data_IF_315440216582
#
_entry.id   IF_315440216582
#
_cell.length_a   1.000
_cell.length_b   1.000
_cell.length_c   1.000
_cell.angle_alpha   90.00
_cell.angle_beta   90.00
_cell.angle_gamma   90.00
#
_symmetry.space_group_name_H-M   'P 1'
#
loop_
_entity.id
_entity.type
_entity.pdbx_description
1 polymer ?
#
# COMPACT_ATOMS: atom_id res chain seq x y z
N UNK A 1 -5.04 -43.91 -25.04
CA UNK A 1 -5.01 -43.88 -23.51
C UNK A 1 -3.54 -43.42 -22.78
N UNK A 2 -3.19 -42.92 -23.57
CA UNK A 2 -1.59 -42.77 -22.74
C UNK A 2 -0.93 -41.25 -22.91
N UNK A 3 -1.66 -40.73 -24.00
CA UNK A 3 -1.69 -39.23 -23.77
C UNK A 3 -2.46 -38.56 -22.96
N UNK A 4 -3.64 -38.92 -22.12
CA UNK A 4 -4.81 -37.72 -21.11
C UNK A 4 -3.64 -37.95 -19.71
N UNK A 5 -2.86 -38.81 -19.42
CA UNK A 5 -1.92 -38.38 -18.13
C UNK A 5 -0.72 -37.36 -18.59
N UNK A 6 -0.47 -37.27 -19.20
CA UNK A 6 0.12 -35.92 -19.64
C UNK A 6 0.11 -34.37 -19.54
N UNK A 7 -1.39 -34.75 -19.94
CA UNK A 7 -2.01 -33.45 -19.72
C UNK A 7 -2.82 -32.98 -18.43
N UNK A 8 -2.73 -33.84 -17.76
CA UNK A 8 -3.02 -33.70 -16.41
C UNK A 8 -2.04 -33.29 -15.34
N UNK A 9 -0.73 -33.70 -15.65
CA UNK A 9 0.32 -33.19 -14.88
C UNK A 9 0.28 -32.04 -14.78
N UNK A 10 0.93 -31.25 -16.34
CA UNK A 10 1.20 -29.45 -16.76
C UNK A 10 -0.23 -29.36 -15.91
N UNK A 11 -1.60 -29.16 -15.09
CA UNK A 11 -2.97 -28.46 -14.82
C UNK A 11 -2.64 -28.60 -13.65
N UNK A 12 -1.60 -29.69 -12.77
CA UNK A 12 -0.94 -29.37 -11.28
C UNK A 12 -0.02 -28.19 -10.93
N UNK A 13 0.83 -27.90 -12.11
CA UNK A 13 1.70 -27.19 -12.00
C UNK A 13 1.59 -25.47 -11.96
N UNK A 14 0.46 -25.32 -12.25
CA UNK A 14 0.13 -23.67 -12.49
C UNK A 14 -0.70 -23.44 -11.64
N UNK A 15 -1.04 -24.17 -10.37
CA UNK A 15 -1.70 -24.07 -8.86
C UNK A 15 -0.77 -22.85 -7.98
N UNK A 16 0.56 -22.75 -8.33
CA UNK A 16 1.90 -22.15 -7.12
C UNK A 16 1.72 -20.62 -7.20
N UNK A 17 1.44 -20.27 -8.35
CA UNK A 17 1.42 -18.59 -8.57
C UNK A 17 0.71 -18.07 -7.45
N UNK A 18 1.24 -17.12 -6.59
CA UNK A 18 0.34 -16.60 -5.47
C UNK A 18 -0.03 -17.54 -4.23
N UNK A 19 0.36 -18.14 -4.04
CA UNK A 19 0.28 -19.00 -2.70
C UNK A 19 1.21 -18.68 -1.55
N UNK A 20 1.14 -18.55 -0.42
CA UNK A 20 2.37 -18.41 0.41
C UNK A 20 3.61 -18.98 0.21
N UNK A 21 3.48 -20.44 -0.01
CA UNK A 21 4.82 -21.23 -0.56
C UNK A 21 5.17 -21.06 -1.63
N UNK A 22 4.88 -20.34 -2.48
CA UNK A 22 4.83 -20.51 -3.97
C UNK A 22 5.89 -19.03 -3.95
N UNK A 23 5.45 -18.22 -3.43
CA UNK A 23 5.62 -16.25 -3.06
C UNK A 23 7.57 -16.82 -2.14
N UNK A 24 7.56 -17.45 -1.49
CA UNK A 24 9.12 -17.63 -0.80
C UNK A 24 9.64 -18.21 -1.46
N UNK A 25 9.35 -19.81 -2.66
CA UNK A 25 10.18 -20.02 -3.25
C UNK A 25 11.05 -18.82 -4.48
N UNK A 26 10.03 -18.30 -4.96
CA UNK A 26 10.21 -17.26 -5.92
C UNK A 26 10.51 -15.47 -5.44
N UNK A 27 10.82 -15.94 -3.93
CA UNK A 27 11.40 -14.48 -3.70
C UNK A 27 10.83 -13.65 -3.85
N UNK A 28 8.95 -13.72 -3.90
CA UNK A 28 8.28 -12.22 -4.47
C UNK A 28 7.81 -11.98 -2.99
N UNK A 29 7.01 -10.49 -2.87
CA UNK A 29 6.16 -10.41 -1.97
C UNK A 29 5.53 -9.31 -1.93
N UNK A 30 4.54 -8.83 -1.36
CA UNK A 30 3.79 -8.29 -1.94
C UNK A 30 4.19 -6.67 -1.68
N UNK A 31 3.29 -5.43 -2.52
CA UNK A 31 3.49 -4.34 -2.38
C UNK A 31 2.84 -3.80 -0.87
N UNK A 32 3.75 -2.86 -0.67
CA UNK A 32 2.92 -2.33 0.93
C UNK A 32 2.32 -0.92 0.60
N UNK A 33 2.22 -0.19 1.65
CA UNK A 33 1.63 1.06 1.57
C UNK A 33 2.78 2.20 1.17
N UNK A 34 4.06 1.98 1.80
CA UNK A 34 4.87 2.62 1.71
C UNK A 34 5.72 2.16 0.06
N UNK A 35 6.02 0.92 -0.75
CA UNK A 35 6.24 0.99 -2.29
C UNK A 35 4.40 1.38 -3.04
N UNK A 36 3.75 1.72 -2.74
CA UNK A 36 2.80 2.53 -2.92
C UNK A 36 2.90 4.21 -3.10
N UNK A 37 3.19 4.57 -1.99
CA UNK A 37 3.30 6.25 -1.89
C UNK A 37 4.66 6.45 -2.33
N UNK A 38 5.85 5.70 -2.29
CA UNK A 38 7.19 5.31 -3.05
C UNK A 38 6.69 5.91 -4.52
N UNK A 39 6.18 5.14 -5.19
CA UNK A 39 5.47 5.02 -6.53
C UNK A 39 5.16 6.04 -6.95
N UNK A 40 4.65 7.10 -6.51
CA UNK A 40 4.18 8.43 -6.32
C UNK A 40 5.48 9.27 -6.64
N UNK A 41 6.59 9.63 -6.10
CA UNK A 41 7.63 10.45 -6.69
C UNK A 41 7.80 10.28 -8.03
N UNK A 42 7.56 11.71 -8.55
CA UNK A 42 8.04 11.79 -9.74
C UNK A 42 6.61 12.33 -10.59
N UNK A 43 5.84 11.88 -10.03
CA UNK A 43 4.70 11.95 -10.86
C UNK A 43 3.74 13.44 -10.32
N UNK A 44 2.81 14.01 -11.32
CA UNK A 44 1.93 15.22 -10.85
C UNK A 44 1.45 14.84 -9.28
N UNK A 45 1.12 15.99 -9.04
CA UNK A 45 0.04 16.17 -7.69
C UNK A 45 -1.36 15.64 -8.45
N UNK A 46 -1.47 16.41 -9.64
CA UNK A 46 -2.44 16.51 -9.93
C UNK A 46 -3.24 14.80 -10.44
N UNK A 47 -2.13 13.81 -10.58
CA UNK A 47 -2.83 12.48 -10.86
C UNK A 47 -2.62 11.71 -9.75
N UNK A 48 -2.26 11.98 -8.58
CA UNK A 48 -2.07 11.45 -7.35
C UNK A 48 -3.59 11.88 -6.94
N UNK A 49 -4.10 13.41 -6.97
CA UNK A 49 -5.75 13.54 -6.57
C UNK A 49 -6.36 12.32 -7.41
N UNK A 50 -6.22 12.66 -8.63
CA UNK A 50 -7.18 11.81 -9.55
C UNK A 50 -7.43 10.80 -8.94
N UNK A 51 -6.32 10.09 -8.75
CA UNK A 51 -6.41 8.45 -8.37
C UNK A 51 -6.43 8.22 -7.25
N UNK A 52 -6.95 9.07 -6.10
CA UNK A 52 -7.09 8.99 -4.60
C UNK A 52 -7.80 10.02 -4.18
N UNK A 53 -8.24 10.53 -4.88
CA UNK A 53 -9.41 11.93 -4.50
C UNK A 53 -8.91 13.00 -3.81
N UNK A 54 -9.44 13.90 -3.45
CA UNK A 54 -9.32 15.08 -3.00
C UNK A 54 -8.12 14.41 -1.58
N UNK A 55 -7.00 15.10 -1.08
CA UNK A 55 -6.64 15.07 0.40
C UNK A 55 -7.26 15.48 1.51
N UNK A 56 -7.23 15.38 2.59
CA UNK A 56 -8.10 15.61 3.61
C UNK A 56 -7.48 16.93 4.52
N UNK A 57 -6.50 16.88 4.37
CA UNK A 57 -5.33 18.57 4.33
C UNK A 57 -4.56 19.05 2.96
N UNK A 58 -4.30 19.98 2.76
CA UNK A 58 -3.34 20.84 2.00
C UNK A 58 -2.82 21.68 2.38
N UNK A 59 -1.26 21.92 2.73
CA UNK A 59 -0.71 23.32 3.46
C UNK A 59 0.24 23.74 2.17
N UNK A 60 0.19 25.43 2.14
CA UNK A 60 1.26 25.92 0.95
C UNK A 60 2.45 26.06 1.83
N UNK A 61 3.45 26.06 1.34
CA UNK A 61 4.92 26.23 2.24
C UNK A 61 5.58 27.59 1.96
N UNK A 62 6.23 28.13 2.55
CA UNK A 62 6.64 29.53 2.42
C UNK A 62 7.00 29.78 0.96
N UNK A 63 8.15 28.51 0.55
CA UNK A 63 8.30 28.24 -0.62
C UNK A 63 7.93 28.63 -1.98
N UNK A 64 6.52 28.31 -1.87
CA UNK A 64 5.65 27.60 -2.64
C UNK A 64 5.09 26.15 -2.93
N UNK A 65 6.22 25.47 -2.40
CA UNK A 65 6.02 24.34 -2.49
C UNK A 65 4.55 24.29 -1.77
N UNK A 66 4.08 22.32 -1.50
CA UNK A 66 2.83 22.20 -0.55
C UNK A 66 3.02 20.73 -0.09
N UNK A 67 2.24 20.65 0.69
CA UNK A 67 2.18 19.22 1.18
C UNK A 67 0.75 18.75 1.38
N UNK A 68 0.33 17.52 0.70
CA UNK A 68 -0.71 17.14 0.57
C UNK A 68 -0.82 16.00 1.52
N UNK A 69 -1.62 15.84 2.64
CA UNK A 69 -2.16 15.41 3.68
C UNK A 69 -3.25 14.18 3.71
N UNK A 70 -2.62 12.72 3.04
CA UNK A 70 -3.78 11.84 3.38
C UNK A 70 -4.10 11.01 5.01
N UNK A 71 -4.80 11.32 4.96
CA UNK A 71 -5.24 10.42 6.45
C UNK A 71 -6.51 9.53 6.97
N UNK A 72 -6.40 8.58 7.02
CA UNK A 72 -7.54 7.64 7.29
C UNK A 72 -7.40 7.12 8.90
N UNK A 73 -8.29 6.71 9.65
CA UNK A 73 -8.43 5.98 10.64
C UNK A 73 -9.75 4.88 10.71
N UNK A 74 -9.56 3.58 11.48
CA UNK A 74 -10.43 3.13 11.43
C UNK A 74 -10.52 2.11 12.61
N UNK A 75 -11.58 1.99 13.20
CA UNK A 75 -11.60 1.18 14.43
C UNK A 75 -10.62 -0.32 13.82
N UNK A 76 -10.15 -0.72 14.90
CA UNK A 76 -9.09 -2.46 14.67
C UNK A 76 -9.52 -3.21 15.81
N UNK A 77 -9.79 -2.92 16.72
CA UNK A 77 -10.75 -3.91 17.84
C UNK A 77 -12.04 -2.81 17.92
N UNK A 78 -13.49 -3.74 17.77
CA UNK A 78 -14.96 -3.06 18.12
C UNK A 78 -15.34 -4.03 17.97
N UNK A 79 -15.26 -5.00 18.80
CA UNK A 79 -16.21 -6.44 19.04
C UNK A 79 -16.94 -6.63 20.17
N UNK A 80 -16.49 -5.66 21.60
CA UNK A 80 -16.67 -6.51 22.89
C UNK A 80 -17.63 -5.32 23.27
N UNK A 81 -19.31 -4.98 22.89
CA UNK A 81 -20.45 -4.81 23.29
C UNK A 81 -20.69 -5.36 24.57
N UNK A 82 -20.12 -5.67 25.03
CA UNK A 82 -20.18 -6.67 26.52
C UNK A 82 -20.67 -6.21 27.55
N UNK A 83 -19.21 -5.12 27.39
CA UNK A 83 -18.48 -4.16 28.94
C UNK A 83 -19.22 -2.69 28.62
N UNK A 84 -20.01 -2.16 30.13
CA UNK A 84 -20.09 -1.16 30.23
C UNK A 84 -18.73 -0.56 30.16
N UNK A 85 -18.27 0.60 29.52
CA UNK A 85 -16.71 1.24 29.64
C UNK A 85 -16.02 0.71 28.09
N UNK A 86 -16.57 -0.14 27.29
CA UNK A 86 -15.68 -0.28 26.10
C UNK A 86 -15.33 1.43 25.53
N UNK A 87 -13.43 1.38 25.07
CA UNK A 87 -13.30 2.13 24.31
C UNK A 87 -12.27 1.85 23.20
N UNK A 88 -13.03 1.95 21.83
CA UNK A 88 -12.77 1.57 21.06
C UNK A 88 -11.29 2.24 20.64
N UNK A 89 -9.66 0.95 19.86
CA UNK A 89 -9.12 0.58 19.62
C UNK A 89 -8.87 1.52 17.98
N UNK A 90 -8.66 2.79 17.75
CA UNK A 90 -8.50 3.23 16.73
C UNK A 90 -6.79 2.94 16.05
N UNK A 91 -6.66 1.99 14.79
CA UNK A 91 -5.37 2.62 13.89
C UNK A 91 -5.53 4.02 13.09
N UNK A 92 -4.32 4.33 12.93
CA UNK A 92 -4.52 5.92 11.66
C UNK A 92 -3.50 5.21 11.08
N UNK A 93 -3.91 5.93 10.14
CA UNK A 93 -2.99 5.60 8.58
C UNK A 93 -2.90 6.78 8.02
N UNK A 94 -1.30 8.09 8.11
CA UNK A 94 -1.00 9.24 7.86
C UNK A 94 -0.18 8.76 6.39
N UNK A 95 -0.26 9.71 5.23
CA UNK A 95 0.37 9.31 4.04
C UNK A 95 0.63 10.95 3.74
N UNK A 96 1.73 11.47 3.43
CA UNK A 96 1.87 12.45 3.16
C UNK A 96 2.97 12.61 1.98
N UNK A 97 2.86 13.67 0.88
CA UNK A 97 3.51 13.91 -0.13
C UNK A 97 4.05 15.55 -0.23
N UNK A 98 5.19 15.98 -0.22
CA UNK A 98 5.57 17.29 -0.90
C UNK A 98 5.42 16.98 -2.37
N UNK A 99 5.20 18.59 -3.01
CA UNK A 99 4.34 18.73 -4.17
C UNK A 99 5.65 20.06 -4.15
N UNK A 100 6.56 19.85 -4.92
CA UNK A 100 7.20 21.47 -5.63
C UNK A 100 6.67 21.33 -7.33
N UNK A 101 6.44 22.47 -7.56
CA UNK A 101 5.95 23.26 -9.20
C UNK A 101 4.91 22.16 -9.88
N UNK A 102 4.25 21.42 -8.52
CA UNK A 102 3.22 20.67 -9.47
C UNK A 102 3.78 19.14 -9.23
N UNK A 103 4.98 18.88 -8.98
CA UNK A 103 5.40 17.59 -8.77
C UNK A 103 6.04 16.86 -7.74
N UNK A 104 5.18 15.33 -7.52
CA UNK A 104 5.39 14.77 -6.21
C UNK A 104 6.93 14.65 -6.29
N UNK A 105 8.20 15.04 -4.78
CA UNK A 105 9.74 14.52 -4.71
C UNK A 105 10.06 14.52 -3.45
N UNK A 106 8.85 14.03 -2.76
CA UNK A 106 9.08 13.52 -0.79
C UNK A 106 7.61 12.82 -0.35
N UNK A 107 8.04 11.82 0.19
CA UNK A 107 6.77 11.28 0.75
C UNK A 107 7.06 10.55 1.90
N UNK A 108 6.25 10.70 2.78
CA UNK A 108 5.67 10.07 4.20
C UNK A 108 4.92 9.01 4.44
N UNK A 109 4.70 8.41 5.00
CA UNK A 109 4.10 7.69 5.51
C UNK A 109 4.03 6.77 6.82
N UNK A 110 2.97 6.51 7.92
CA UNK A 110 3.14 5.89 9.34
C UNK A 110 1.63 5.55 9.70
N UNK A 111 2.11 5.72 10.91
CA UNK A 111 0.83 4.59 11.56
C UNK A 111 0.98 3.33 11.56
N UNK A 112 -0.51 2.61 11.73
CA UNK A 112 -0.60 1.55 11.39
C UNK A 112 -1.65 1.16 9.74
N UNK A 113 -1.37 1.88 8.82
CA UNK A 113 -1.17 1.45 7.24
C UNK A 113 -1.63 0.09 6.89
N UNK A 114 -2.51 -0.30 6.03
CA UNK A 114 -2.21 -1.42 5.70
C UNK A 114 -1.14 -1.55 5.10
N UNK A 115 -0.66 -3.11 5.92
CA UNK A 115 0.63 -4.12 5.78
C UNK A 115 0.51 -4.19 4.15
N UNK A 116 -0.61 -4.79 3.51
CA UNK A 116 -1.25 -5.72 2.01
C UNK A 116 -2.38 -4.15 2.22
N UNK A 117 -2.03 -3.38 0.93
CA UNK A 117 -3.43 -2.33 0.67
C UNK A 117 -4.02 -3.40 -0.24
N UNK A 118 -5.17 -2.77 -0.49
CA UNK A 118 -6.36 -4.00 -1.83
C UNK A 118 -5.60 -4.01 -2.98
N UNK A 119 -5.56 -4.74 -3.73
CA UNK A 119 -5.25 -4.92 -4.70
C UNK A 119 -3.61 -4.98 -4.76
N UNK A 120 -2.97 -5.09 -4.04
CA UNK A 120 -1.34 -5.03 -3.74
C UNK A 120 -1.16 -6.31 -4.80
N UNK A 121 -0.21 -5.97 -5.61
CA UNK A 121 0.77 -6.83 -6.49
C UNK A 121 1.90 -7.59 -5.42
N UNK A 122 1.83 -8.78 -6.15
CA UNK A 122 3.31 -9.59 -6.08
C UNK A 122 4.57 -8.96 -6.63
N UNK A 123 5.60 -8.37 -6.28
CA UNK A 123 6.90 -7.84 -6.45
C UNK A 123 7.72 -8.54 -5.91
N UNK A 124 9.17 -8.15 -6.77
CA UNK A 124 10.33 -9.10 -6.30
C UNK A 124 10.63 -8.92 -4.62
N UNK A 125 11.32 -9.65 -4.48
CA UNK A 125 11.77 -9.92 -2.85
C UNK A 125 13.07 -8.94 -2.61
N UNK A 126 13.51 -8.82 -3.95
CA UNK A 126 15.22 -8.52 -3.42
C UNK A 126 15.12 -7.13 -3.53
N UNK A 127 13.52 -6.15 -3.87
CA UNK A 127 13.66 -5.28 -3.83
C UNK A 127 13.18 -4.92 -2.61
N UNK A 128 13.85 -3.65 -2.15
CA UNK A 128 13.72 -3.29 -0.17
C UNK A 128 12.52 -2.43 -0.39
N UNK A 129 11.74 -2.31 1.08
CA UNK A 129 10.70 -1.29 1.48
C UNK A 129 11.44 -0.22 1.28
N UNK A 130 10.83 0.83 0.40
CA UNK A 130 11.18 2.22 0.09
C UNK A 130 10.83 2.75 1.43
N UNK A 131 11.65 3.21 1.93
CA UNK A 131 11.77 4.41 3.57
C UNK A 131 11.48 6.06 3.21
N UNK A 132 10.22 6.50 3.75
CA UNK A 132 9.96 7.78 4.12
C UNK A 132 10.91 8.76 3.09
N UNK A 133 10.77 10.04 2.87
CA UNK A 133 12.22 10.69 2.01
C UNK A 133 11.93 11.98 2.86
N UNK A 134 10.39 11.91 3.30
CA UNK A 134 10.19 13.55 3.48
C UNK A 134 10.65 13.99 5.13
#
# INVERSE_FOLDING_TARGET
>A
MRCIYLIISVLILTGCAGSPLGNLIFNKRYQTSSDIAASWVGSSADELVMAWGPPQNSQALSNGSSILDYQYNWIVNGSDSSMWNYIPEYANCDKRFLVEQGIITRWYSSGGCPKRPEGAKLIDGSIPVPKPTL
#
